data_IF_814409887670
#
_entry.id   IF_814409887670
#
_cell.length_a   1.000
_cell.length_b   1.000
_cell.length_c   1.000
_cell.angle_alpha   90.00
_cell.angle_beta   90.00
_cell.angle_gamma   90.00
#
_symmetry.space_group_name_H-M   'P 1'
#
loop_
_entity.id
_entity.type
_entity.pdbx_description
1 polymer ?
#
# COMPACT_ATOMS: atom_id res chain seq x y z
N UNK A 1 37.09 6.22 -6.88
CA UNK A 1 35.89 5.27 -7.31
C UNK A 1 34.86 6.05 -7.90
N UNK A 2 34.62 6.27 -8.94
CA UNK A 2 33.47 7.33 -10.18
C UNK A 2 32.24 6.55 -9.61
N UNK A 3 31.47 7.41 -8.97
CA UNK A 3 29.92 6.72 -9.01
C UNK A 3 28.91 6.96 -9.79
N UNK A 4 28.52 5.98 -10.44
CA UNK A 4 28.21 5.88 -11.77
C UNK A 4 26.12 6.30 -11.52
N UNK A 5 26.06 7.87 -11.58
CA UNK A 5 24.63 8.54 -11.59
C UNK A 5 23.89 7.94 -12.83
N UNK A 6 23.00 7.16 -12.72
CA UNK A 6 22.07 6.82 -13.91
C UNK A 6 21.08 7.69 -13.87
N UNK A 7 21.40 8.38 -14.79
CA UNK A 7 20.26 9.59 -15.21
C UNK A 7 19.56 8.91 -16.28
N UNK A 8 18.03 8.21 -15.69
CA UNK A 8 17.29 8.00 -16.51
C UNK A 8 16.30 8.85 -17.26
N UNK A 9 16.66 9.29 -18.28
CA UNK A 9 15.81 10.46 -18.73
C UNK A 9 14.88 9.14 -20.17
N UNK A 10 13.64 9.29 -19.34
CA UNK A 10 13.15 8.52 -20.34
C UNK A 10 12.12 7.79 -19.81
N UNK A 11 10.57 7.37 -20.19
CA UNK A 11 9.92 6.49 -19.79
C UNK A 11 10.38 4.71 -19.36
N UNK A 12 10.84 4.94 -17.81
CA UNK A 12 11.63 3.91 -17.79
C UNK A 12 10.04 2.77 -17.17
N UNK A 13 10.35 1.61 -18.52
CA UNK A 13 9.19 0.94 -18.40
C UNK A 13 9.96 -0.80 -17.63
N UNK A 14 10.01 -0.92 -16.00
CA UNK A 14 10.59 -1.91 -15.72
C UNK A 14 9.75 -2.90 -15.27
N UNK A 15 9.89 -3.99 -16.28
CA UNK A 15 8.61 -5.05 -16.27
C UNK A 15 9.21 -5.92 -14.83
N UNK A 16 9.50 -5.18 -13.48
CA UNK A 16 9.53 -5.67 -11.98
C UNK A 16 10.06 -4.49 -11.39
N UNK A 17 9.02 -4.31 -10.57
CA UNK A 17 8.58 -3.67 -9.54
C UNK A 17 9.52 -2.81 -8.35
N UNK A 18 10.61 -2.73 -9.14
CA UNK A 18 11.23 -2.56 -7.87
C UNK A 18 12.20 -1.11 -8.82
N UNK A 19 11.79 0.43 -7.75
CA UNK A 19 12.67 1.42 -8.12
C UNK A 19 14.37 1.05 -7.14
N UNK A 20 15.33 0.73 -7.59
CA UNK A 20 16.97 0.89 -6.56
C UNK A 20 16.51 1.33 -5.74
N UNK A 21 17.24 1.86 -4.41
CA UNK A 21 17.22 2.74 -2.91
C UNK A 21 18.03 3.88 -3.66
N UNK A 22 17.80 4.84 -3.38
CA UNK A 22 18.60 6.39 -3.80
C UNK A 22 19.02 6.74 -5.13
N UNK A 23 17.63 6.30 -5.66
CA UNK A 23 17.14 6.65 -7.27
C UNK A 23 16.80 8.26 -7.40
N UNK A 24 17.34 8.86 -8.66
CA UNK A 24 16.48 10.18 -9.21
C UNK A 24 15.13 9.94 -10.18
N UNK A 25 14.53 9.71 -9.72
CA UNK A 25 13.71 9.70 -11.12
C UNK A 25 12.67 11.16 -11.21
N UNK A 26 13.33 11.57 -12.79
CA UNK A 26 12.70 12.80 -13.48
C UNK A 26 11.38 12.17 -14.33
N UNK A 27 10.17 12.63 -14.39
CA UNK A 27 9.13 12.24 -15.00
C UNK A 27 8.18 11.22 -14.18
N UNK A 28 7.66 10.37 -14.87
CA UNK A 28 6.58 8.89 -14.69
C UNK A 28 7.08 7.50 -14.11
N UNK A 29 7.09 7.43 -12.94
CA UNK A 29 7.72 5.87 -12.50
C UNK A 29 5.99 5.36 -12.73
N UNK A 30 6.10 4.31 -13.59
CA UNK A 30 4.68 3.13 -12.89
C UNK A 30 4.49 1.70 -13.23
N UNK A 31 3.71 1.01 -12.79
CA UNK A 31 3.49 0.13 -12.92
C UNK A 31 1.94 -0.23 -13.42
N UNK A 32 1.96 -0.89 -14.81
CA UNK A 32 1.03 -1.05 -15.08
C UNK A 32 1.05 -2.65 -15.04
N UNK A 33 -0.70 -3.19 -14.48
CA UNK A 33 -0.05 -4.36 -14.46
C UNK A 33 -1.62 -5.54 -14.45
N UNK A 34 -1.72 -6.85 -14.58
CA UNK A 34 -3.07 -7.50 -15.42
C UNK A 34 -3.06 -8.71 -14.45
N UNK A 35 -3.26 -9.18 -13.64
CA UNK A 35 -2.69 -10.85 -12.80
C UNK A 35 -4.17 -10.93 -12.58
N UNK A 36 -3.98 -12.43 -12.97
CA UNK A 36 -5.02 -13.18 -13.47
C UNK A 36 -4.72 -14.78 -12.94
N UNK A 37 -5.71 -15.61 -12.29
CA UNK A 37 -5.72 -16.93 -11.67
C UNK A 37 -4.48 -17.55 -11.40
N UNK A 38 -3.53 -17.14 -10.35
CA UNK A 38 -2.01 -16.38 -9.86
C UNK A 38 -1.93 -16.62 -8.47
N UNK A 39 -0.96 -17.33 -8.48
CA UNK A 39 -0.37 -17.41 -6.79
C UNK A 39 0.94 -16.95 -6.84
N UNK A 40 1.08 -16.08 -5.47
CA UNK A 40 2.37 -15.58 -5.29
C UNK A 40 2.93 -16.13 -3.67
N UNK A 41 3.97 -16.48 -3.32
CA UNK A 41 4.02 -16.96 -1.85
C UNK A 41 5.66 -16.61 -1.67
N UNK A 42 5.59 -16.10 -0.69
CA UNK A 42 6.87 -15.64 0.18
C UNK A 42 6.78 -16.71 1.59
N UNK A 43 7.79 -17.11 1.76
CA UNK A 43 7.51 -18.35 3.34
C UNK A 43 9.16 -17.89 3.79
N UNK A 44 9.60 -17.81 4.89
CA UNK A 44 10.45 -17.83 5.79
C UNK A 44 10.60 -16.37 6.07
N UNK A 45 12.19 -15.85 5.86
CA UNK A 45 13.19 -14.70 7.22
C UNK A 45 12.78 -13.63 6.25
N UNK A 46 12.09 -12.36 6.38
CA UNK A 46 12.29 -11.40 5.47
C UNK A 46 11.24 -10.98 4.42
N UNK A 47 10.34 -11.62 4.65
CA UNK A 47 9.61 -11.74 3.01
C UNK A 47 8.50 -10.49 2.60
N UNK A 48 8.70 -10.01 1.85
CA UNK A 48 7.96 -9.67 0.65
C UNK A 48 7.13 -9.92 -0.58
N UNK A 49 5.70 -10.96 -0.33
CA UNK A 49 5.25 -11.23 -1.85
C UNK A 49 4.10 -10.07 -1.94
N UNK A 50 4.47 -9.20 -3.38
CA UNK A 50 3.83 -8.11 -4.34
C UNK A 50 3.35 -8.33 -5.89
N UNK A 51 2.26 -7.94 -5.88
CA UNK A 51 0.91 -9.01 -6.43
C UNK A 51 0.77 -7.26 -7.18
N UNK A 52 1.26 -6.55 -8.23
CA UNK A 52 0.63 -5.64 -9.17
C UNK A 52 1.08 -4.30 -8.31
N UNK A 53 1.79 -4.54 -7.14
CA UNK A 53 2.06 -3.80 -6.02
C UNK A 53 3.49 -2.49 -7.05
N UNK A 54 3.43 -1.35 -6.43
CA UNK A 54 4.47 -0.39 -6.97
C UNK A 54 5.49 0.33 -5.70
N UNK A 55 6.51 -0.33 -5.49
CA UNK A 55 7.29 0.20 -4.60
C UNK A 55 8.19 1.10 -4.81
N UNK A 56 8.57 1.97 -3.72
CA UNK A 56 9.80 3.47 -3.61
C UNK A 56 9.97 3.60 -2.37
N UNK A 57 11.61 2.90 -2.99
CA UNK A 57 11.94 2.98 -1.19
C UNK A 57 13.44 3.77 -1.34
N UNK A 58 13.95 4.57 -0.37
CA UNK A 58 14.48 5.70 -0.10
C UNK A 58 14.84 6.52 -1.75
N UNK A 59 14.16 7.03 -2.28
CA UNK A 59 13.95 7.51 -3.54
C UNK A 59 13.75 9.23 -3.47
N UNK A 60 14.45 10.04 -4.86
CA UNK A 60 13.34 11.01 -5.26
C UNK A 60 13.06 11.02 -6.62
N UNK A 61 11.89 11.62 -6.55
CA UNK A 61 10.84 11.31 -7.70
C UNK A 61 10.12 12.93 -7.71
N UNK A 62 10.29 13.40 -8.85
CA UNK A 62 10.26 14.43 -9.60
C UNK A 62 9.37 14.20 -10.24
N UNK A 63 7.85 14.25 -10.31
CA UNK A 63 6.97 13.90 -11.48
C UNK A 63 5.66 12.93 -10.64
N UNK A 64 5.33 11.86 -11.37
CA UNK A 64 4.25 10.72 -10.77
C UNK A 64 4.94 9.57 -11.08
N UNK A 65 4.09 9.14 -9.63
CA UNK A 65 4.18 7.75 -9.00
C UNK A 65 2.88 6.92 -9.03
N UNK A 66 2.80 6.09 -10.18
CA UNK A 66 1.40 5.25 -10.74
C UNK A 66 1.72 4.26 -10.72
N UNK A 67 0.41 3.73 -10.01
CA UNK A 67 0.06 2.34 -10.05
C UNK A 67 -1.05 2.40 -10.86
N UNK A 68 -1.66 1.11 -11.38
CA UNK A 68 -2.50 0.94 -12.55
C UNK A 68 -2.49 -0.71 -12.32
N UNK A 69 -3.22 -1.48 -11.29
CA UNK A 69 -3.34 -3.32 -11.44
C UNK A 69 -4.89 -3.40 -11.29
N UNK A 70 -4.73 -4.26 -12.03
CA UNK A 70 -6.19 -4.94 -11.90
C UNK A 70 -5.64 -6.76 -11.57
N UNK A 71 -6.28 -7.18 -10.49
CA UNK A 71 -6.24 -8.52 -9.98
C UNK A 71 -7.35 -9.36 -9.90
N UNK A 72 -7.01 -10.64 -10.56
CA UNK A 72 -8.57 -11.05 -10.25
C UNK A 72 -8.14 -12.71 -9.69
N UNK A 73 -8.69 -13.24 -9.31
CA UNK A 73 -8.94 -14.79 -8.85
C UNK A 73 -7.16 -15.27 -8.14
N UNK A 74 -6.74 -14.61 -7.56
CA UNK A 74 -5.19 -14.62 -7.46
C UNK A 74 -5.01 -14.63 -5.66
N UNK A 75 -3.64 -15.28 -5.37
CA UNK A 75 -3.83 -14.96 -4.06
C UNK A 75 -2.08 -14.72 -4.00
N UNK A 76 -1.96 -13.88 -3.05
CA UNK A 76 -0.84 -13.25 -2.66
C UNK A 76 -0.12 -13.68 -1.48
N UNK A 77 0.69 -14.58 -0.73
CA UNK A 77 0.79 -14.69 0.61
C UNK A 77 2.14 -14.62 1.15
N UNK A 78 3.04 -13.72 1.76
CA UNK A 78 4.08 -13.70 2.99
C UNK A 78 3.74 -14.60 4.19
N UNK A 79 4.59 -15.41 4.33
CA UNK A 79 4.68 -16.33 5.62
C UNK A 79 5.59 -16.87 6.31
N UNK A 80 5.86 -16.38 7.95
CA UNK A 80 7.12 -16.79 8.34
C UNK A 80 7.62 -14.87 9.17
N UNK A 81 8.56 -14.66 9.02
CA UNK A 81 9.52 -13.72 9.86
C UNK A 81 9.18 -12.27 8.67
N UNK A 82 9.36 -11.24 9.25
CA UNK A 82 9.42 -9.86 8.33
C UNK A 82 8.79 -9.90 6.89
N UNK A 83 7.56 -10.19 6.87
CA UNK A 83 6.20 -10.28 6.14
C UNK A 83 5.73 -9.20 5.70
N UNK A 84 5.47 -8.77 4.24
CA UNK A 84 4.79 -7.57 3.97
C UNK A 84 4.14 -8.20 2.63
N UNK A 85 2.81 -8.22 2.85
CA UNK A 85 1.68 -8.98 1.19
C UNK A 85 1.48 -7.96 0.93
N UNK A 86 1.56 -7.27 -0.53
CA UNK A 86 1.01 -5.97 -1.20
C UNK A 86 0.60 -6.65 -2.71
N UNK A 87 -1.03 -6.54 -2.57
CA UNK A 87 -1.90 -6.49 -3.74
C UNK A 87 -2.33 -5.10 -4.01
N UNK A 88 -1.58 -4.53 -5.67
CA UNK A 88 -2.27 -3.74 -6.16
C UNK A 88 -1.97 -2.22 -5.20
N UNK A 89 -1.16 -2.19 -4.79
CA UNK A 89 -0.92 -1.16 -3.48
C UNK A 89 0.30 -0.53 -3.93
N UNK A 90 0.28 0.82 -3.36
CA UNK A 90 1.84 1.53 -3.75
C UNK A 90 2.77 2.07 -2.30
N UNK A 91 3.80 1.59 -2.15
CA UNK A 91 4.68 1.37 -1.06
C UNK A 91 5.58 2.90 -1.02
N UNK A 92 5.72 3.73 -0.54
CA UNK A 92 6.49 4.72 -0.11
C UNK A 92 7.64 4.78 1.10
N UNK A 93 8.66 4.27 1.32
CA UNK A 93 9.54 4.02 2.42
C UNK A 93 10.53 4.94 1.90
N UNK A 94 10.99 6.10 3.07
CA UNK A 94 11.99 6.96 3.13
C UNK A 94 12.18 7.81 1.83
N UNK A 95 11.15 8.39 1.36
CA UNK A 95 11.15 8.79 -0.15
C UNK A 95 11.41 10.07 -0.05
N UNK A 96 11.17 11.09 -1.20
CA UNK A 96 11.03 12.37 -1.43
C UNK A 96 10.05 12.45 -2.98
N UNK A 97 8.89 12.66 -2.91
CA UNK A 97 8.33 12.70 -3.73
C UNK A 97 7.25 14.42 -4.26
N UNK A 98 7.90 15.16 -5.44
CA UNK A 98 7.34 16.10 -5.68
C UNK A 98 6.80 16.07 -7.01
N UNK A 99 4.99 15.67 -6.57
CA UNK A 99 4.19 15.88 -7.68
C UNK A 99 3.47 14.45 -7.18
N UNK A 100 2.75 13.74 -7.84
CA UNK A 100 1.49 12.95 -7.41
C UNK A 100 2.04 11.51 -7.47
N UNK A 101 1.16 11.03 -6.21
CA UNK A 101 0.96 9.52 -6.04
C UNK A 101 0.19 8.97 -6.07
N UNK A 102 -0.37 8.00 -7.09
CA UNK A 102 -1.31 7.60 -7.52
C UNK A 102 -1.77 6.40 -7.72
N UNK A 103 -2.40 5.55 -6.81
CA UNK A 103 -3.01 4.49 -7.39
C UNK A 103 -4.31 4.00 -7.66
N UNK A 104 -4.30 3.49 -8.78
CA UNK A 104 -6.03 3.12 -9.11
C UNK A 104 -5.72 1.09 -9.04
N UNK A 105 -6.48 0.62 -8.25
CA UNK A 105 -6.31 -1.05 -8.18
C UNK A 105 -7.83 -1.56 -8.12
N UNK A 106 -7.90 -2.62 -9.22
CA UNK A 106 -9.19 -3.37 -8.61
C UNK A 106 -8.67 -4.51 -8.63
N UNK A 107 -9.21 -5.05 -7.95
CA UNK A 107 -8.80 -6.55 -6.61
C UNK A 107 -10.06 -6.91 -6.38
N UNK A 108 -10.06 -7.94 -7.39
CA UNK A 108 -11.35 -9.34 -7.45
C UNK A 108 -11.15 -10.24 -7.06
N UNK A 109 -12.06 -11.13 -6.30
CA UNK A 109 -11.52 -12.89 -6.18
C UNK A 109 -10.15 -13.13 -5.32
N UNK A 110 -9.77 -12.69 -4.10
CA UNK A 110 -8.64 -12.31 -4.07
C UNK A 110 -8.31 -12.43 -2.74
N UNK A 111 -7.36 -13.20 -2.31
CA UNK A 111 -6.48 -13.36 -0.93
C UNK A 111 -5.04 -12.42 -1.12
N UNK A 112 -5.29 -11.36 0.12
CA UNK A 112 -4.11 -11.19 0.47
C UNK A 112 -3.68 -11.68 1.88
N UNK A 113 -2.55 -12.21 2.47
CA UNK A 113 -2.08 -12.61 3.90
C UNK A 113 -0.51 -12.38 4.04
N UNK A 114 -0.31 -11.59 5.28
CA UNK A 114 0.73 -11.47 5.80
C UNK A 114 0.70 -12.42 7.39
N UNK A 115 1.22 -13.61 7.23
CA UNK A 115 1.07 -14.14 8.98
C UNK A 115 2.49 -14.83 9.35
N UNK A 116 2.87 -14.66 11.01
CA UNK A 116 3.59 -15.04 11.48
C UNK A 116 4.19 -13.69 12.40
N UNK A 117 5.54 -12.95 11.84
CA UNK A 117 6.13 -11.98 12.88
C UNK A 117 6.83 -10.94 11.79
N UNK A 118 6.05 -10.13 11.95
CA UNK A 118 6.68 -8.37 11.27
C UNK A 118 5.35 -8.56 10.20
N UNK A 119 3.86 -7.92 10.09
CA UNK A 119 2.87 -8.41 9.25
C UNK A 119 2.50 -7.01 8.68
N UNK A 120 2.84 -6.68 7.64
CA UNK A 120 1.98 -5.86 6.47
C UNK A 120 1.26 -6.40 5.88
N UNK A 121 -0.37 -6.23 5.53
CA UNK A 121 -1.20 -7.21 4.21
C UNK A 121 -1.70 -5.67 3.87
N UNK A 122 -1.26 -5.27 2.65
CA UNK A 122 -2.23 -4.40 2.00
C UNK A 122 -2.22 -4.68 0.52
N UNK A 123 -3.74 -4.64 0.32
CA UNK A 123 -4.59 -4.68 -0.73
C UNK A 123 -5.34 -2.98 -1.28
N UNK A 124 -5.41 -2.67 -2.80
CA UNK A 124 -5.90 -1.45 -3.19
C UNK A 124 -5.20 -0.73 -2.05
N UNK A 125 -3.86 -0.34 -1.53
CA UNK A 125 -4.16 0.88 -0.74
C UNK A 125 -2.46 1.44 -1.10
N UNK A 126 -2.38 2.66 -0.23
CA UNK A 126 -0.97 3.73 -0.39
C UNK A 126 -0.76 3.86 0.36
N UNK A 127 0.45 3.23 1.25
CA UNK A 127 1.10 3.34 2.41
C UNK A 127 2.23 4.36 2.46
N UNK A 128 2.59 4.94 3.14
CA UNK A 128 3.85 6.38 2.61
C UNK A 128 4.47 6.33 4.21
N UNK A 129 5.78 5.95 4.67
CA UNK A 129 6.35 6.07 5.80
C UNK A 129 7.52 6.47 5.66
N UNK A 130 8.12 7.06 6.35
CA UNK A 130 9.33 8.10 6.68
C UNK A 130 9.37 9.07 5.52
N UNK A 131 8.50 9.55 4.56
CA UNK A 131 8.68 10.46 3.51
C UNK A 131 8.17 11.58 3.88
N UNK A 132 8.84 12.18 2.14
CA UNK A 132 8.01 13.62 2.47
C UNK A 132 7.00 13.47 0.65
N UNK A 133 5.87 14.19 0.75
CA UNK A 133 5.21 14.48 -0.43
C UNK A 133 5.06 15.66 -0.69
N UNK A 134 5.27 16.00 -1.63
CA UNK A 134 4.52 17.75 -2.25
C UNK A 134 3.92 17.88 -3.22
N UNK A 135 2.49 17.31 -3.23
CA UNK A 135 1.85 17.27 -4.08
C UNK A 135 0.12 16.55 -3.74
N UNK A 136 0.08 15.42 -4.35
CA UNK A 136 -1.24 14.49 -4.27
C UNK A 136 -1.22 13.43 -3.98
N UNK A 137 -1.73 12.63 -3.40
CA UNK A 137 -1.96 11.40 -3.12
C UNK A 137 -3.56 11.18 -2.87
N UNK A 138 -3.38 10.12 -4.58
CA UNK A 138 -4.61 9.68 -4.83
C UNK A 138 -5.08 7.76 -4.64
N UNK A 139 -5.67 7.37 -3.97
CA UNK A 139 -6.18 5.87 -4.26
C UNK A 139 -7.27 6.23 -4.42
N UNK A 140 -7.43 4.87 -5.52
CA UNK A 140 -8.40 4.75 -5.85
C UNK A 140 -8.74 3.63 -6.55
N UNK A 141 -9.52 2.76 -5.28
CA UNK A 141 -9.68 1.27 -5.00
C UNK A 141 -10.70 1.03 -5.37
N UNK A 142 -11.31 -0.50 -5.62
CA UNK A 142 -12.12 -0.95 -6.10
C UNK A 142 -11.63 -2.58 -5.81
N UNK A 143 -12.43 -2.90 -4.40
CA UNK A 143 -11.91 -3.87 -3.79
C UNK A 143 -13.37 -5.40 -3.58
N UNK A 144 -13.50 -6.34 -4.39
CA UNK A 144 -14.49 -6.81 -4.26
C UNK A 144 -14.08 -8.26 -4.17
N UNK A 145 -15.39 -9.32 -3.13
CA UNK A 145 -14.63 -10.90 -2.64
C UNK A 145 -13.73 -11.19 -2.48
N UNK A 146 -13.17 -10.43 -1.69
CA UNK A 146 -12.03 -10.35 -1.15
C UNK A 146 -11.08 -10.07 0.33
N UNK A 147 -10.59 -11.13 0.52
CA UNK A 147 -9.76 -10.97 2.19
C UNK A 147 -8.69 -10.58 2.48
N UNK A 148 -8.01 -9.60 2.70
CA UNK A 148 -7.14 -8.99 3.27
C UNK A 148 -6.73 -9.61 4.97
N UNK A 149 -5.43 -9.76 4.89
CA UNK A 149 -5.18 -10.73 6.26
C UNK A 149 -3.81 -10.66 6.83
N UNK A 150 -3.69 -9.72 8.15
CA UNK A 150 -2.45 -9.99 8.57
C UNK A 150 -2.56 -10.86 10.33
N UNK A 151 -1.74 -11.89 10.46
CA UNK A 151 -2.09 -13.05 11.74
C UNK A 151 -1.07 -12.89 11.85
N UNK A 152 -0.70 -12.75 13.60
CA UNK A 152 0.22 -13.26 14.19
C UNK A 152 0.88 -12.01 15.45
N UNK A 153 2.10 -11.16 15.44
CA UNK A 153 2.67 -10.11 15.95
C UNK A 153 3.42 -8.79 14.74
N UNK A 154 2.57 -7.93 15.17
CA UNK A 154 2.93 -6.14 14.47
C UNK A 154 1.86 -6.47 13.23
N UNK A 155 0.87 -6.62 13.18
CA UNK A 155 -0.54 -6.93 12.33
C UNK A 155 -1.05 -6.05 11.83
N UNK A 156 -0.60 -5.33 10.56
CA UNK A 156 -1.79 -4.38 9.93
C UNK A 156 -2.16 -4.92 8.79
N UNK A 157 -3.19 -4.32 8.76
CA UNK A 157 -4.17 -4.58 7.25
C UNK A 157 -4.68 -3.57 6.99
N UNK A 158 -4.52 -3.28 5.80
CA UNK A 158 -4.83 -1.76 4.90
C UNK A 158 -5.72 -2.33 3.99
N UNK A 159 -6.63 -2.44 3.74
CA UNK A 159 -7.71 -2.95 2.38
C UNK A 159 -8.16 -1.46 2.02
N UNK A 160 -8.09 -1.13 0.55
CA UNK A 160 -8.78 0.49 -0.01
C UNK A 160 -8.19 1.58 0.92
N UNK A 161 -7.15 1.57 1.52
CA UNK A 161 -6.82 2.62 2.43
C UNK A 161 -5.29 3.56 2.36
N UNK A 162 -5.56 4.66 2.61
CA UNK A 162 -4.32 5.36 2.86
C UNK A 162 -3.83 5.47 4.27
N UNK A 163 -2.97 5.00 4.05
CA UNK A 163 -1.50 5.26 5.75
C UNK A 163 -0.14 6.23 5.50
N UNK A 164 -0.52 7.01 6.30
CA UNK A 164 0.52 7.71 6.22
C UNK A 164 0.97 7.84 7.55
N UNK A 165 2.63 7.57 7.82
CA UNK A 165 3.33 7.24 9.07
C UNK A 165 4.61 8.16 9.40
N UNK A 166 4.94 8.52 9.99
CA UNK A 166 6.11 9.24 10.59
C UNK A 166 6.56 10.23 8.82
N UNK A 167 5.59 10.90 8.72
CA UNK A 167 5.49 11.97 6.87
C UNK A 167 5.19 13.08 6.86
N UNK A 168 5.37 13.63 5.76
CA UNK A 168 4.90 14.91 5.55
C UNK A 168 4.33 15.06 4.42
N UNK A 169 3.00 15.59 4.39
CA UNK A 169 2.45 15.32 3.26
C UNK A 169 2.22 17.15 2.81
N UNK A 170 2.54 17.72 1.76
CA UNK A 170 1.82 19.08 1.51
C UNK A 170 1.20 19.52 0.24
N UNK A 171 -0.03 19.18 0.17
CA UNK A 171 -0.85 19.20 -0.56
C UNK A 171 -2.40 18.16 -0.45
N UNK A 172 -2.73 17.46 -0.86
CA UNK A 172 -4.00 16.98 -1.05
C UNK A 172 -3.95 15.34 -0.84
N UNK A 173 -4.34 14.94 0.13
CA UNK A 173 -4.97 13.55 0.46
C UNK A 173 -5.83 13.15 0.00
N UNK A 174 -6.03 12.17 -0.86
CA UNK A 174 -7.47 11.70 -1.85
C UNK A 174 -7.78 10.16 -1.82
N UNK A 175 -8.35 9.38 -0.82
CA UNK A 175 -8.82 9.02 -1.15
C UNK A 175 -10.37 7.86 -1.33
N UNK A 176 -10.34 7.23 -2.12
CA UNK A 176 -12.07 7.06 -3.04
C UNK A 176 -12.04 4.92 -3.09
N UNK A 177 -12.41 4.61 -2.09
CA UNK A 177 -12.48 3.42 -1.72
C UNK A 177 -13.70 2.71 -1.84
N UNK A 178 -14.16 1.89 -2.98
CA UNK A 178 -15.05 0.91 -2.64
C UNK A 178 -15.13 -0.40 -2.69
N UNK A 179 -15.05 -0.99 -1.50
CA UNK A 179 -14.82 -1.84 -0.83
C UNK A 179 -16.81 -2.86 -0.61
N UNK A 180 -16.56 -3.91 -1.35
CA UNK A 180 -17.83 -5.00 -1.27
C UNK A 180 -17.75 -6.56 -1.22
N UNK A 181 -18.18 -7.06 -0.18
CA UNK A 181 -18.30 -8.55 0.42
C UNK A 181 -16.85 -8.69 0.71
N UNK A 182 -16.46 -8.03 1.46
CA UNK A 182 -14.54 -8.35 1.80
C UNK A 182 -14.57 -8.40 3.20
N UNK A 183 -13.44 -9.14 3.46
CA UNK A 183 -13.01 -8.88 4.88
C UNK A 183 -11.36 -8.24 4.89
N UNK A 184 -11.18 -7.09 5.89
CA UNK A 184 -9.99 -7.17 6.10
C UNK A 184 -9.75 -7.12 7.75
N UNK A 185 -8.80 -8.13 8.29
CA UNK A 185 -8.48 -8.69 9.41
C UNK A 185 -6.59 -8.63 10.00
N UNK A 186 -7.02 -7.86 11.06
CA UNK A 186 -5.43 -7.96 11.55
C UNK A 186 -5.72 -9.21 13.10
N UNK A 187 -5.28 -10.04 13.15
CA UNK A 187 -5.14 -10.52 14.27
C UNK A 187 -4.02 -10.83 15.25
N UNK A 188 -3.85 -11.47 15.84
CA UNK A 188 -2.98 -11.25 17.37
C UNK A 188 -2.56 -10.41 18.03
N UNK A 189 -1.18 -10.06 18.31
CA UNK A 189 -0.87 -8.86 19.17
C UNK A 189 -0.64 -7.73 18.27
N UNK A 190 -0.81 -6.70 18.50
CA UNK A 190 -0.68 -5.48 18.03
C UNK A 190 -1.26 -5.36 16.58
N UNK A 191 -2.46 -5.00 16.89
CA UNK A 191 -3.66 -4.99 15.39
C UNK A 191 -4.01 -4.09 15.24
N UNK A 192 -3.87 -3.90 14.14
CA UNK A 192 -4.55 -2.68 13.42
C UNK A 192 -5.38 -2.94 11.86
N UNK A 193 -6.15 -2.71 11.61
CA UNK A 193 -7.26 -2.85 10.26
C UNK A 193 -8.13 -1.56 10.06
N UNK A 194 -7.26 -1.37 8.83
CA UNK A 194 -7.74 0.22 8.15
C UNK A 194 -8.65 -0.09 7.19
N UNK A 195 -10.03 -0.26 7.11
CA UNK A 195 -10.71 -0.50 5.60
C UNK A 195 -11.40 0.35 5.09
N UNK A 196 -10.59 1.09 4.05
CA UNK A 196 -11.28 2.57 3.32
C UNK A 196 -11.63 3.87 4.47
N UNK A 197 -9.89 3.56 4.88
CA UNK A 197 -9.82 4.41 5.57
C UNK A 197 -8.62 6.16 5.34
N UNK A 198 -8.58 6.43 5.49
CA UNK A 198 -7.12 7.79 6.05
C UNK A 198 -6.61 7.33 7.54
N UNK A 199 -5.41 6.87 7.53
CA UNK A 199 -5.08 7.10 8.58
C UNK A 199 -3.87 7.95 8.30
N UNK A 200 -3.83 8.72 9.06
CA UNK A 200 -2.00 10.09 9.44
C UNK A 200 -1.37 9.30 10.75
N UNK A 201 -0.76 8.76 11.37
CA UNK A 201 0.19 8.20 12.46
C UNK A 201 1.14 9.11 12.42
N UNK A 202 1.66 10.28 13.76
CA UNK A 202 2.65 10.81 13.76
C UNK A 202 3.37 12.12 12.65
N UNK A 203 2.42 12.19 11.71
CA UNK A 203 2.59 12.55 10.49
C UNK A 203 1.96 14.35 10.59
N UNK A 204 2.57 15.29 9.71
CA UNK A 204 1.89 16.28 9.27
C UNK A 204 1.42 16.20 8.00
N UNK A 205 0.11 16.35 7.93
CA UNK A 205 -0.64 16.86 6.17
C UNK A 205 -0.82 17.71 6.68
N UNK A 206 0.08 18.90 5.45
CA UNK A 206 -0.42 20.57 5.37
C UNK A 206 -1.47 20.55 4.02
N UNK A 207 -2.70 20.39 4.48
CA UNK A 207 -3.45 20.78 2.85
C UNK A 207 -5.29 20.05 3.61
N UNK A 208 -5.61 19.41 2.34
CA UNK A 208 -7.00 18.67 2.80
C UNK A 208 -7.14 17.17 2.75
N UNK A 209 -7.17 16.69 3.32
CA UNK A 209 -7.74 14.94 3.60
C UNK A 209 -9.21 15.16 3.61
N UNK A 210 -9.42 13.65 2.45
CA UNK A 210 -10.60 13.61 1.83
C UNK A 210 -10.30 12.09 1.97
N UNK A 211 -11.33 11.74 2.41
CA UNK A 211 -11.66 10.16 2.82
C UNK A 211 -13.36 10.07 1.79
N UNK A 212 -13.74 9.18 0.85
CA UNK A 212 -14.68 9.30 -0.06
C UNK A 212 -14.69 7.95 -0.12
N UNK A 213 -15.24 6.41 1.03
CA UNK A 213 -15.41 5.66 0.85
C UNK A 213 -17.04 5.01 0.85
N UNK A 214 -17.10 4.02 0.18
CA UNK A 214 -18.35 2.95 0.07
C UNK A 214 -18.05 1.54 0.51
N UNK A 215 -18.29 1.14 1.75
CA UNK A 215 -17.88 -0.01 2.09
C UNK A 215 -19.36 -0.76 2.44
N UNK A 216 -19.36 -2.22 2.01
CA UNK A 216 -20.90 -3.05 1.99
C UNK A 216 -20.57 -4.13 1.97
N UNK A 217 -21.85 -5.21 2.94
CA UNK A 217 -21.26 -6.35 3.12
C UNK A 217 -20.07 -6.76 3.84
N UNK A 218 -19.09 -5.86 4.23
CA UNK A 218 -17.52 -6.01 4.55
C UNK A 218 -17.70 -5.97 5.97
N UNK A 219 -16.50 -6.51 6.47
CA UNK A 219 -16.26 -6.96 8.27
C UNK A 219 -14.50 -6.51 7.64
N UNK A 220 -14.36 -5.46 8.82
CA UNK A 220 -13.28 -5.02 9.57
C UNK A 220 -13.16 -5.26 10.78
N UNK A 221 -12.17 -6.40 10.72
CA UNK A 221 -11.79 -7.16 12.04
C UNK A 221 -10.77 -6.84 12.43
N UNK A 222 -10.34 -6.12 13.64
CA UNK A 222 -9.08 -6.42 14.89
C UNK A 222 -9.23 -7.26 15.95
N UNK A 223 -8.88 -7.94 16.21
CA UNK A 223 -8.76 -9.45 16.89
C UNK A 223 -7.49 -9.44 18.11
N UNK A 224 -7.95 -9.98 18.87
CA UNK A 224 -6.27 -10.39 20.14
C UNK A 224 -5.49 -9.05 21.36
N UNK A 225 -4.73 -9.03 20.98
CA UNK A 225 -4.65 -7.58 22.54
C UNK A 225 -3.81 -6.32 21.32
N UNK A 226 -4.41 -5.35 21.65
CA UNK A 226 -3.56 -3.85 21.29
C UNK A 226 -3.99 -3.72 20.21
N UNK A 227 -5.73 -3.85 20.14
CA UNK A 227 -6.60 -3.63 18.95
C UNK A 227 -7.07 -1.70 18.04
N UNK A 228 -7.02 -2.32 16.86
CA UNK A 228 -7.38 -0.66 15.95
C UNK A 228 -8.38 -0.92 14.99
N UNK A 229 -9.14 -1.22 15.02
CA UNK A 229 -10.34 -1.22 13.80
C UNK A 229 -11.04 0.29 13.41
N UNK A 230 -10.42 0.79 11.90
CA UNK A 230 -11.02 1.72 11.23
C UNK A 230 -11.64 1.82 9.96
N UNK A 231 -12.64 2.11 9.96
CA UNK A 231 -13.74 1.83 8.75
C UNK A 231 -14.34 3.05 8.02
N UNK A 232 -13.70 3.34 6.68
CA UNK A 232 -14.35 4.48 6.23
C UNK A 232 -14.28 5.90 7.14
N UNK A 233 -13.13 6.02 7.33
CA UNK A 233 -12.85 6.85 8.52
C UNK A 233 -11.52 8.09 7.96
N UNK A 234 -11.22 8.95 8.73
CA UNK A 234 -10.27 9.68 8.68
C UNK A 234 -9.82 9.96 9.59
N UNK A 235 -8.28 9.09 10.03
CA UNK A 235 -7.67 9.03 11.61
C UNK A 235 -6.64 9.57 11.32
N UNK A 236 -6.41 10.76 12.77
CA UNK A 236 -5.61 11.50 12.50
C UNK A 236 -4.88 11.61 14.38
N UNK A 237 -3.71 10.95 14.17
CA UNK A 237 -3.04 10.60 15.73
C UNK A 237 -1.46 10.96 15.83
#
# INVERSE_FOLDING_TARGET
MKKQVAIAAGMLILSAGLVQAQSQVQGTLMNQSNVQNAANIASGIGNEANMGNLGVKGSTVQGTVMNRANVQNAANIASGIGNEASMGSVGIKGSAVQGTVMNTANVRNAANIASGIGNEASMGSVNIEGSAVRGTVLNQANVQNAANIASGIGNEANMGSVDIKNSAVQGTVLNRANVQNAANIASGIGNEANMATVKVEGSQVRGTIMNQSNVQNAANISSGIGNKANMGSVVVE
#
